data_IF_213834110436
#
_entry.id   IF_213834110436
#
_cell.length_a   1.000
_cell.length_b   1.000
_cell.length_c   1.000
_cell.angle_alpha   90.00
_cell.angle_beta   90.00
_cell.angle_gamma   90.00
#
_symmetry.space_group_name_H-M   'P 1'
#
loop_
_entity.id
_entity.type
_entity.pdbx_description
1 polymer ?
#
# COMPACT_ATOMS: atom_id res chain seq x y z
N UNK A 1 16.47 0.12 -38.31
CA UNK A 1 14.75 -0.43 -37.79
C UNK A 1 14.82 -1.35 -36.71
N UNK A 2 15.54 -0.90 -35.06
CA UNK A 2 16.10 -1.98 -34.49
C UNK A 2 16.21 -1.63 -33.21
N UNK A 3 14.93 -0.66 -32.57
CA UNK A 3 15.22 0.14 -31.50
C UNK A 3 14.49 0.27 -29.98
N UNK A 4 13.24 -0.48 -30.60
CA UNK A 4 12.07 0.15 -29.41
C UNK A 4 11.53 -1.21 -28.79
N UNK A 5 12.08 -2.56 -29.32
CA UNK A 5 11.58 -3.52 -28.22
C UNK A 5 13.01 -4.22 -27.33
N UNK A 6 13.94 -3.89 -27.09
CA UNK A 6 14.98 -3.95 -26.30
C UNK A 6 14.62 -2.88 -25.16
N UNK A 7 14.76 -1.62 -25.32
CA UNK A 7 14.48 -0.71 -24.48
C UNK A 7 13.15 -0.92 -23.20
N UNK A 8 12.37 -1.15 -24.04
CA UNK A 8 10.99 -1.56 -23.18
C UNK A 8 11.08 -3.18 -22.36
N UNK A 9 11.83 -3.77 -22.44
CA UNK A 9 12.17 -5.16 -22.20
C UNK A 9 13.37 -4.99 -21.45
N UNK A 10 14.33 -4.22 -21.33
CA UNK A 10 15.37 -3.97 -20.33
C UNK A 10 15.03 -3.08 -19.19
N UNK A 11 13.61 -2.44 -19.54
CA UNK A 11 12.97 -1.18 -18.28
C UNK A 11 12.06 -1.87 -17.60
N UNK A 12 11.22 -3.01 -18.46
CA UNK A 12 10.53 -4.02 -17.36
C UNK A 12 10.99 -5.11 -16.71
N UNK A 13 12.52 -5.69 -17.05
CA UNK A 13 13.37 -6.37 -16.59
C UNK A 13 13.82 -5.44 -14.98
N UNK A 14 14.13 -4.51 -15.63
CA UNK A 14 14.97 -3.81 -13.88
C UNK A 14 14.42 -3.56 -13.48
N UNK A 15 12.45 -2.95 -13.49
CA UNK A 15 11.55 -2.88 -12.82
C UNK A 15 11.32 -4.01 -12.04
N UNK A 16 11.16 -5.10 -12.42
CA UNK A 16 10.78 -6.91 -11.94
C UNK A 16 11.90 -6.95 -11.11
N UNK A 17 13.44 -6.85 -11.44
CA UNK A 17 14.10 -7.35 -10.29
C UNK A 17 14.36 -6.39 -9.20
N UNK A 18 13.88 -5.05 -9.26
CA UNK A 18 13.65 -4.17 -8.11
C UNK A 18 12.49 -4.62 -7.17
N UNK A 19 11.76 -4.77 -7.94
CA UNK A 19 10.46 -5.22 -7.12
C UNK A 19 10.49 -6.83 -6.29
N UNK A 20 11.08 -7.74 -7.02
CA UNK A 20 11.49 -8.96 -6.41
C UNK A 20 12.60 -8.59 -5.14
N UNK A 21 13.49 -7.95 -5.66
CA UNK A 21 15.00 -7.64 -4.80
C UNK A 21 13.97 -7.09 -3.29
N UNK A 22 12.89 -6.11 -4.02
CA UNK A 22 12.66 -5.08 -1.96
C UNK A 22 11.83 -6.55 -1.38
N UNK A 23 10.77 -7.43 -2.99
CA UNK A 23 10.06 -8.05 -1.66
C UNK A 23 10.65 -8.90 -0.99
N UNK A 24 11.79 -9.57 -1.81
CA UNK A 24 12.69 -10.22 -0.85
C UNK A 24 13.42 -9.89 0.32
N UNK A 25 13.58 -8.71 0.76
CA UNK A 25 14.03 -7.67 2.00
C UNK A 25 12.62 -7.63 2.80
N UNK A 26 11.48 -7.50 2.47
CA UNK A 26 10.28 -7.82 2.81
C UNK A 26 10.00 -8.66 3.58
N UNK A 27 10.05 -10.00 2.99
CA UNK A 27 9.96 -11.06 3.35
C UNK A 27 11.04 -11.95 4.73
N UNK A 28 12.49 -11.66 4.52
CA UNK A 28 13.29 -11.57 5.12
C UNK A 28 13.06 -10.88 6.61
N UNK A 29 12.48 -9.46 6.55
CA UNK A 29 12.07 -8.62 7.31
C UNK A 29 11.08 -9.15 8.22
N UNK A 30 9.78 -9.80 7.40
CA UNK A 30 8.84 -10.50 7.94
C UNK A 30 9.14 -12.07 8.65
N UNK A 31 10.07 -12.39 8.17
CA UNK A 31 10.58 -13.93 8.48
C UNK A 31 11.24 -13.43 9.89
N UNK A 32 12.19 -12.58 10.12
CA UNK A 32 13.22 -12.24 11.08
C UNK A 32 12.37 -11.61 12.38
N UNK A 33 10.93 -10.92 12.22
CA UNK A 33 10.23 -10.50 12.89
C UNK A 33 9.18 -11.14 13.54
N UNK A 34 9.52 -12.80 12.77
CA UNK A 34 8.14 -14.11 12.91
C UNK A 34 6.79 -13.40 12.76
N UNK A 35 6.95 -12.47 11.86
CA UNK A 35 4.86 -11.94 11.63
C UNK A 35 4.16 -13.26 11.17
N UNK A 36 2.91 -13.20 11.74
CA UNK A 36 2.52 -14.41 11.16
C UNK A 36 0.96 -14.33 10.37
N UNK A 37 0.57 -14.68 9.57
CA UNK A 37 -0.66 -14.84 9.02
C UNK A 37 -1.52 -13.96 9.47
N UNK A 38 -1.72 -14.39 10.85
CA UNK A 38 -2.87 -13.65 11.78
C UNK A 38 -2.70 -12.06 11.89
N UNK A 39 -1.38 -11.72 12.57
CA UNK A 39 -1.22 -10.42 12.16
C UNK A 39 -0.82 -9.58 11.23
N UNK A 40 -0.26 -10.38 10.20
CA UNK A 40 -0.59 -9.44 8.75
C UNK A 40 -2.51 -9.10 8.08
N UNK A 41 -3.00 -10.39 7.99
CA UNK A 41 -4.96 -10.31 8.09
C UNK A 41 -5.33 -9.15 9.67
N UNK A 42 -4.77 -8.84 10.39
CA UNK A 42 -4.89 -7.82 11.56
C UNK A 42 -5.20 -6.59 10.80
N UNK A 43 -3.67 -6.43 10.67
CA UNK A 43 -2.64 -4.90 10.41
C UNK A 43 -3.29 -4.69 8.66
N UNK A 44 -3.96 -5.63 7.81
CA UNK A 44 -4.53 -5.26 6.85
C UNK A 44 -5.66 -4.81 6.88
N UNK A 45 -6.71 -5.65 7.91
CA UNK A 45 -8.10 -5.47 8.01
C UNK A 45 -8.26 -3.89 8.58
N UNK A 46 -7.51 -3.35 9.48
CA UNK A 46 -7.48 -2.50 10.31
C UNK A 46 -7.07 -1.20 9.69
N UNK A 47 -7.09 -1.22 8.08
CA UNK A 47 -6.87 -0.06 6.99
C UNK A 47 -8.16 0.41 6.59
N UNK A 48 -8.58 1.33 7.15
CA UNK A 48 -10.12 1.97 6.77
C UNK A 48 -10.19 2.06 5.22
N UNK A 49 -11.61 1.75 5.13
CA UNK A 49 -12.05 1.38 3.58
C UNK A 49 -11.68 2.72 2.49
N UNK A 50 -11.93 3.96 3.22
CA UNK A 50 -11.78 5.14 1.88
C UNK A 50 -9.89 4.87 1.76
N UNK A 51 -9.12 4.42 2.53
CA UNK A 51 -7.81 4.66 2.24
C UNK A 51 -7.40 3.70 1.39
N UNK A 52 -8.51 2.24 1.60
CA UNK A 52 -8.03 1.42 0.21
C UNK A 52 -8.32 1.99 -0.78
N UNK A 53 -9.64 2.56 -1.12
CA UNK A 53 -10.68 3.31 -2.32
C UNK A 53 -9.28 4.08 -2.22
N UNK A 54 -8.78 4.90 -1.80
CA UNK A 54 -7.72 6.31 -2.08
C UNK A 54 -6.12 5.58 -2.66
N UNK A 55 -5.87 4.61 -2.04
CA UNK A 55 -5.07 4.12 -2.71
C UNK A 55 -5.12 3.24 -4.04
N UNK A 56 -6.30 2.44 -4.69
CA UNK A 56 -6.65 1.79 -6.01
C UNK A 56 -6.77 2.74 -7.16
N UNK A 57 -7.47 4.46 -6.42
CA UNK A 57 -7.17 5.76 -7.50
C UNK A 57 -6.31 5.77 -7.86
N UNK A 58 -5.40 6.25 -6.15
CA UNK A 58 -3.91 6.52 -7.15
C UNK A 58 -3.05 5.58 -7.74
N UNK A 59 -3.23 4.61 -7.65
CA UNK A 59 -2.30 3.26 -8.54
C UNK A 59 -3.25 3.77 -9.78
N UNK A 60 -4.19 3.41 -10.20
CA UNK A 60 -5.24 3.40 -11.29
C UNK A 60 -4.57 4.70 -12.43
N UNK A 61 -4.34 6.05 -11.64
CA UNK A 61 -3.68 7.61 -11.89
C UNK A 61 -2.76 7.24 -12.58
N UNK A 62 -1.13 6.58 -11.66
CA UNK A 62 -0.23 5.97 -11.68
C UNK A 62 0.15 5.61 -12.74
N UNK A 63 -0.71 4.52 -13.27
CA UNK A 63 -0.36 3.78 -14.21
C UNK A 63 -0.87 4.48 -15.55
N UNK A 64 -2.10 4.98 -15.28
CA UNK A 64 -2.70 5.10 -16.58
C UNK A 64 -2.20 7.00 -17.00
N UNK A 65 -1.35 7.36 -16.33
CA UNK A 65 -0.90 9.03 -16.15
C UNK A 65 0.76 8.91 -16.66
N UNK A 66 1.56 7.67 -16.91
CA UNK A 66 2.33 7.10 -17.13
C UNK A 66 3.57 7.89 -16.35
N UNK A 67 2.69 8.13 -14.91
CA UNK A 67 3.76 8.65 -14.07
C UNK A 67 5.24 8.77 -13.88
N UNK A 68 5.81 7.29 -14.12
CA UNK A 68 7.11 7.14 -14.64
C UNK A 68 7.61 7.58 -15.61
N UNK A 69 6.99 8.05 -16.72
CA UNK A 69 7.30 8.64 -18.04
C UNK A 69 7.17 10.12 -17.57
N UNK A 70 6.15 10.70 -16.98
CA UNK A 70 6.36 11.87 -16.42
C UNK A 70 7.42 12.65 -15.39
N UNK A 71 7.88 11.56 -14.48
CA UNK A 71 8.91 11.98 -13.29
C UNK A 71 10.26 11.59 -13.84
N UNK A 72 10.27 10.90 -15.22
CA UNK A 72 11.25 10.59 -15.84
C UNK A 72 11.96 11.89 -16.88
N UNK A 73 10.32 12.44 -17.34
CA UNK A 73 10.46 13.55 -18.20
C UNK A 73 11.30 14.96 -17.10
N UNK A 74 10.19 14.74 -15.96
CA UNK A 74 10.81 16.26 -15.16
C UNK A 74 12.04 16.06 -14.28
N UNK A 75 13.06 14.73 -14.05
CA UNK A 75 14.02 14.83 -13.56
C UNK A 75 15.06 14.29 -14.15
N UNK A 76 14.36 13.06 -14.97
CA UNK A 76 15.39 12.17 -15.81
C UNK A 76 15.78 12.90 -16.84
N UNK A 77 15.58 13.38 -17.66
CA UNK A 77 15.90 14.00 -18.93
C UNK A 77 17.17 14.53 -19.50
N UNK A 78 17.89 14.47 -17.91
CA UNK A 78 19.53 14.70 -18.55
C UNK A 78 20.28 13.88 -17.54
N UNK A 79 19.53 12.61 -16.85
CA UNK A 79 20.45 11.90 -16.34
C UNK A 79 20.97 10.76 -16.29
N UNK A 80 22.27 9.99 -15.60
CA UNK A 80 22.54 8.83 -16.06
C UNK A 80 21.33 7.78 -15.53
N UNK A 81 21.31 6.18 -15.78
CA UNK A 81 20.97 5.15 -15.47
C UNK A 81 20.70 4.98 -13.96
N UNK A 82 21.56 5.63 -12.67
CA UNK A 82 21.50 5.29 -11.85
C UNK A 82 20.78 6.25 -11.17
N UNK A 83 20.65 7.30 -11.76
CA UNK A 83 19.81 8.96 -11.24
C UNK A 83 18.02 8.34 -11.44
N UNK A 84 17.42 7.77 -11.87
CA UNK A 84 16.34 6.98 -12.41
C UNK A 84 15.80 6.07 -11.45
N UNK A 85 17.05 5.53 -11.18
CA UNK A 85 16.61 4.40 -9.88
C UNK A 85 16.79 4.80 -8.55
N UNK A 86 17.75 5.98 -8.17
CA UNK A 86 17.48 6.66 -7.21
C UNK A 86 15.96 7.27 -7.01
N UNK A 87 15.32 7.76 -7.86
CA UNK A 87 14.51 8.63 -7.77
C UNK A 87 13.46 7.41 -7.36
N UNK A 88 13.19 6.74 -8.17
CA UNK A 88 12.13 5.42 -8.27
C UNK A 88 11.96 4.68 -6.65
N UNK A 89 13.51 4.74 -6.57
CA UNK A 89 13.22 4.58 -4.65
C UNK A 89 12.72 5.15 -3.57
N UNK A 90 12.87 6.54 -4.00
CA UNK A 90 12.59 7.49 -3.15
C UNK A 90 10.70 7.90 -3.29
N UNK A 91 10.25 7.47 -4.37
CA UNK A 91 9.12 7.61 -4.53
C UNK A 91 8.40 6.48 -3.89
N UNK A 92 9.37 4.59 -4.56
CA UNK A 92 9.00 3.96 -3.03
C UNK A 92 8.51 4.15 -1.83
N UNK A 93 9.76 4.70 -1.52
CA UNK A 93 9.88 5.19 0.24
C UNK A 93 8.82 5.86 0.68
N UNK A 94 8.24 7.11 -0.14
CA UNK A 94 7.18 8.03 0.18
C UNK A 94 5.50 7.34 0.24
N UNK A 95 5.90 6.51 -0.53
CA UNK A 95 4.75 5.62 -0.39
C UNK A 95 4.51 4.98 0.38
N UNK A 96 5.45 3.82 0.84
CA UNK A 96 5.42 3.30 2.12
C UNK A 96 5.14 4.23 3.43
N UNK A 97 5.52 5.49 3.52
CA UNK A 97 5.33 6.52 4.50
C UNK A 97 4.16 6.65 4.52
N UNK A 98 3.25 7.13 3.24
CA UNK A 98 2.11 7.46 3.43
C UNK A 98 0.93 5.90 3.34
N UNK A 99 1.47 4.98 3.32
CA UNK A 99 0.58 3.82 3.75
C UNK A 99 1.07 3.26 5.20
N UNK A 100 1.73 3.42 5.91
CA UNK A 100 2.35 3.93 7.01
C UNK A 100 1.42 4.78 7.86
N UNK A 101 1.26 5.83 7.31
CA UNK A 101 -0.09 6.95 8.39
C UNK A 101 -1.31 6.62 8.03
N UNK A 102 -1.37 5.86 7.26
CA UNK A 102 -3.09 4.79 7.36
C UNK A 102 -3.55 3.99 8.02
N UNK A 103 -2.46 3.15 7.98
CA UNK A 103 -2.72 1.96 9.23
C UNK A 103 -2.19 2.80 10.65
N UNK A 104 -1.95 3.72 10.81
CA UNK A 104 -1.41 3.92 12.13
C UNK A 104 -2.38 4.79 12.57
N UNK A 105 -3.02 6.26 11.92
CA UNK A 105 -3.82 7.56 12.26
C UNK A 105 -3.17 8.41 12.31
N UNK A 106 -1.31 8.20 12.53
CA UNK A 106 -0.66 9.45 13.48
C UNK A 106 0.18 9.80 12.34
N UNK A 107 0.12 11.38 12.19
CA UNK A 107 0.60 11.98 11.78
C UNK A 107 2.53 11.90 12.14
N UNK A 108 2.64 11.36 13.61
CA UNK A 108 4.35 11.50 13.96
C UNK A 108 4.18 10.01 13.71
N UNK A 109 5.27 9.77 12.22
CA UNK A 109 6.22 8.93 12.20
C UNK A 109 7.05 8.45 13.07
N UNK A 110 6.90 7.10 13.62
CA UNK A 110 7.91 6.85 14.91
C UNK A 110 8.16 5.34 14.31
N UNK A 111 8.47 5.25 13.40
CA UNK A 111 9.05 3.32 13.02
C UNK A 111 9.06 2.56 14.04
N UNK A 112 10.22 3.16 15.67
CA UNK A 112 9.93 1.92 16.57
C UNK A 112 8.72 2.05 17.49
N UNK A 113 7.96 2.60 17.32
CA UNK A 113 6.76 2.68 17.69
C UNK A 113 5.69 1.68 17.06
N UNK A 114 5.94 1.65 15.62
CA UNK A 114 4.72 0.96 14.59
C UNK A 114 4.83 -0.89 15.11
N UNK A 115 3.97 -1.13 15.43
CA UNK A 115 4.32 -2.87 14.95
C UNK A 115 4.81 -3.15 13.83
N UNK A 116 5.83 -4.54 14.22
CA UNK A 116 6.56 -5.60 12.66
C UNK A 116 5.09 -5.84 11.66
N UNK A 117 4.52 -5.99 12.33
CA UNK A 117 3.37 -6.62 10.89
C UNK A 117 2.83 -5.30 10.17
N UNK A 118 2.90 -3.83 10.50
CA UNK A 118 2.20 -2.53 10.30
C UNK A 118 3.36 -2.38 9.07
N UNK A 119 4.61 -2.22 9.64
CA UNK A 119 5.52 -1.94 8.70
C UNK A 119 5.57 -2.84 7.10
N UNK A 120 5.46 -4.33 8.05
CA UNK A 120 5.50 -5.75 7.02
C UNK A 120 4.35 -4.80 5.75
N UNK A 121 2.69 -4.94 6.27
CA UNK A 121 1.50 -4.55 5.49
C UNK A 121 1.89 -3.55 4.87
N UNK A 122 2.59 -2.46 5.20
CA UNK A 122 2.80 -0.81 4.48
C UNK A 122 3.68 -1.75 3.41
N UNK A 123 4.67 -2.41 3.96
CA UNK A 123 5.63 -2.59 2.53
C UNK A 123 5.23 -3.19 1.56
N UNK A 124 4.25 -4.31 1.51
CA UNK A 124 3.59 -5.14 0.85
C UNK A 124 2.52 -4.06 -0.27
N UNK A 125 2.18 -3.67 0.37
CA UNK A 125 0.98 -2.52 -0.22
C UNK A 125 2.01 -1.24 -1.32
N UNK A 126 2.90 -0.87 -0.77
CA UNK A 126 3.65 -0.14 -1.13
C UNK A 126 4.70 -0.78 -2.71
N UNK A 127 4.58 -2.28 -2.05
CA UNK A 127 5.53 -2.47 -3.39
C UNK A 127 4.34 -3.15 -4.24
N UNK A 128 3.03 -3.14 -4.00
CA UNK A 128 1.92 -3.69 -5.23
C UNK A 128 1.77 -2.07 -5.64
N UNK A 129 1.66 -0.87 -5.44
CA UNK A 129 1.60 0.38 -5.86
C UNK A 129 3.26 0.71 -7.07
N UNK A 130 4.61 0.05 -6.68
CA UNK A 130 5.24 0.28 -7.45
C UNK A 130 5.34 -0.78 -8.58
N UNK A 131 4.69 -1.94 -8.24
CA UNK A 131 5.01 -3.45 -9.28
C UNK A 131 4.12 -3.03 -10.88
N UNK A 132 4.80 -3.27 -12.03
CA UNK A 132 4.44 -3.25 -13.25
C UNK A 132 3.64 -3.54 -13.09
N UNK A 133 2.26 -3.01 -13.79
CA UNK A 133 0.83 -3.57 -14.41
C UNK A 133 -0.21 -3.59 -13.93
N UNK A 134 0.13 -2.83 -12.11
CA UNK A 134 -0.96 -3.66 -11.38
C UNK A 134 -1.94 -2.55 -11.15
N UNK A 135 -2.15 -1.56 -12.00
CA UNK A 135 -3.29 -0.48 -12.28
C UNK A 135 -4.79 -1.24 -12.88
N UNK A 136 -4.66 -1.74 -13.54
CA UNK A 136 -5.91 -2.81 -14.49
C UNK A 136 -6.78 -3.30 -12.66
N UNK A 137 -6.66 -4.00 -12.12
CA UNK A 137 -7.54 -5.04 -11.26
C UNK A 137 -7.14 -4.63 -10.14
N UNK A 138 -8.32 -4.38 -8.75
CA UNK A 138 -8.15 -4.08 -7.71
C UNK A 138 -8.08 -5.07 -6.09
N UNK A 139 -6.86 -5.20 -7.00
CA UNK A 139 -6.26 -6.26 -5.79
C UNK A 139 -5.67 -5.90 -4.28
N UNK A 140 -5.62 -5.03 -4.08
CA UNK A 140 -5.42 -4.40 -2.64
C UNK A 140 -6.98 -4.59 -2.17
N UNK A 141 -8.06 -3.88 -3.14
CA UNK A 141 -9.45 -3.90 -2.47
C UNK A 141 -9.70 -5.57 -1.97
N UNK A 142 -9.89 -6.24 -2.99
CA UNK A 142 -9.75 -7.99 -2.57
C UNK A 142 -8.83 -8.76 -1.24
N UNK A 143 -7.82 -8.41 -1.52
CA UNK A 143 -6.74 -8.64 -0.10
C UNK A 143 -7.62 -7.90 1.09
N UNK A 144 -7.78 -6.32 0.90
CA UNK A 144 -8.47 -6.11 1.90
C UNK A 144 -9.60 -6.85 3.14
N UNK A 145 -10.50 -6.94 1.64
CA UNK A 145 -11.74 -8.05 2.22
C UNK A 145 -11.68 -9.26 2.54
N UNK A 146 -10.44 -9.35 2.24
CA UNK A 146 -10.65 -11.01 2.27
C UNK A 146 -9.59 -11.19 4.17
N UNK A 147 -9.16 -9.97 3.74
CA UNK A 147 -8.16 -9.99 5.40
C UNK A 147 -9.80 -9.77 6.23
N UNK A 148 -10.76 -8.69 6.16
CA UNK A 148 -11.84 -8.31 6.74
C UNK A 148 -12.53 -9.54 7.24
N UNK A 149 -13.24 -10.18 5.90
CA UNK A 149 -13.82 -11.74 6.34
C UNK A 149 -12.79 -12.41 7.71
N UNK A 150 -11.32 -12.80 7.37
CA UNK A 150 -10.69 -13.68 8.02
C UNK A 150 -10.48 -13.09 9.51
N UNK A 151 -10.81 -11.96 9.57
CA UNK A 151 -11.07 -11.40 11.19
C UNK A 151 -12.48 -10.72 11.21
N UNK A 152 -13.41 -11.88 10.34
CA UNK A 152 -15.20 -11.30 11.19
C UNK A 152 -15.21 -10.15 11.44
N UNK A 153 -14.42 -8.50 10.71
CA UNK A 153 -14.75 -7.58 10.57
C UNK A 153 -14.71 -6.80 11.78
N UNK A 154 -13.58 -7.68 12.50
CA UNK A 154 -13.34 -6.97 14.17
C UNK A 154 -12.76 -5.82 13.77
N UNK A 155 -11.69 -5.33 12.80
CA UNK A 155 -11.21 -3.98 12.56
C UNK A 155 -11.56 -3.45 11.43
N UNK A 156 -13.05 -3.57 10.84
CA UNK A 156 -13.72 -2.65 9.71
C UNK A 156 -13.98 -1.24 10.26
N UNK A 157 -13.19 -0.19 9.58
CA UNK A 157 -13.39 1.36 9.50
C UNK A 157 -13.78 1.39 7.80
N UNK A 158 -14.39 2.17 7.97
CA UNK A 158 -14.63 2.83 6.15
C UNK A 158 -13.73 4.71 6.57
N UNK A 159 -13.39 4.83 7.06
CA UNK A 159 -12.82 6.65 7.67
C UNK A 159 -12.05 6.29 8.68
N UNK A 160 -10.67 7.11 8.33
CA UNK A 160 -10.08 7.08 9.57
C UNK A 160 -10.72 7.39 11.24
N UNK A 161 -9.99 7.21 12.08
CA UNK A 161 -11.14 7.60 12.82
C UNK A 161 -12.45 6.91 13.44
N UNK A 162 -13.06 6.78 12.43
CA UNK A 162 -14.36 6.08 12.82
C UNK A 162 -14.94 4.60 12.73
N UNK A 163 -14.54 4.12 14.16
CA UNK A 163 -14.76 2.99 14.79
C UNK A 163 -16.24 2.08 14.26
N UNK A 164 -16.16 1.20 14.05
CA UNK A 164 -17.89 0.36 14.36
C UNK A 164 -17.83 0.14 15.11
N UNK A 165 -17.77 0.40 16.57
CA UNK A 165 -18.03 -0.25 17.55
C UNK A 165 -19.57 -0.46 17.78
N UNK A 166 -19.97 -2.00 17.68
CA UNK A 166 -21.04 -2.06 18.02
C UNK A 166 -21.91 -1.51 19.61
N UNK A 167 -21.18 -0.82 20.57
CA UNK A 167 -21.54 -0.17 21.46
C UNK A 167 -22.11 1.63 20.59
N UNK A 168 -20.91 1.58 19.60
CA UNK A 168 -21.33 3.16 18.83
C UNK A 168 -23.01 2.83 18.04
N UNK A 169 -23.64 1.40 17.45
CA UNK A 169 -24.11 1.27 17.09
C UNK A 169 -25.19 1.02 17.67
N UNK A 170 -25.26 0.78 19.04
CA UNK A 170 -26.31 0.49 20.05
C UNK A 170 -26.73 1.70 20.59
N UNK A 171 -25.72 2.70 20.73
CA UNK A 171 -25.96 4.28 21.02
C UNK A 171 -26.28 5.34 20.30
N UNK A 172 -26.39 4.90 18.94
CA UNK A 172 -27.31 5.40 17.93
C UNK A 172 -28.87 4.88 17.78
N UNK A 173 -29.06 3.35 17.81
CA UNK A 173 -29.82 2.62 17.75
C UNK A 173 -31.05 3.30 19.21
N UNK A 174 -30.01 3.46 20.61
CA UNK A 174 -31.05 4.06 21.48
C UNK A 174 -31.38 5.26 21.00
N UNK A 175 -30.40 6.12 20.99
CA UNK A 175 -30.69 7.44 20.57
C UNK A 175 -31.55 7.71 19.08
N UNK A 176 -31.80 7.08 18.24
CA UNK A 176 -32.95 6.92 17.61
C UNK A 176 -34.14 6.45 17.84
N UNK A 177 -33.96 5.61 18.89
CA UNK A 177 -35.27 4.98 18.88
C UNK A 177 -35.52 4.66 20.83
N UNK A 178 -35.74 5.92 21.35
CA UNK A 178 -35.69 6.36 22.64
C UNK A 178 -37.06 5.20 23.68
N UNK A 179 -37.37 4.62 22.98
CA UNK A 179 -39.13 3.98 23.22
C UNK A 179 -38.68 2.10 23.48
N UNK A 180 -37.88 1.62 23.67
CA UNK A 180 -38.12 0.14 23.51
C UNK A 180 -37.24 -0.66 24.83
#
# INVERSE_FOLDING_TARGET
>A
MADGKSLKWGQWALKTALASGFLGLLLWYGAEKSITIAQTNTALASIPLAFVALIEIFDKIADKNDFYNALYKQFGANKSRGSAILISLLFAGLGMLVILWALTGTITMNLGSYGPANVFVAGIISLYIFAPETGDDELLLWAWIAATIATKGQYLSLFPGWDFNLDTISMLVRTLIPAL
#
